data_IF_230208272906
#
_entry.id   IF_230208272906
#
_cell.length_a   1.000
_cell.length_b   1.000
_cell.length_c   1.000
_cell.angle_alpha   90.00
_cell.angle_beta   90.00
_cell.angle_gamma   90.00
#
_symmetry.space_group_name_H-M   'P 1'
#
loop_
_entity.id
_entity.type
_entity.pdbx_description
1 polymer ?
#
# COMPACT_ATOMS: atom_id res chain seq x y z
N UNK A 1 -5.08 3.23 75.31
CA UNK A 1 -3.79 3.51 74.70
C UNK A 1 -4.19 2.23 74.04
N UNK A 2 -4.12 2.15 72.49
CA UNK A 2 -3.00 1.63 71.73
C UNK A 2 -2.33 0.57 71.36
N UNK A 3 -2.26 -0.36 70.53
CA UNK A 3 -2.82 -0.13 69.33
C UNK A 3 -2.65 -1.83 68.52
N UNK A 4 -4.28 -1.99 67.69
CA UNK A 4 -3.62 -3.42 67.38
C UNK A 4 -2.94 -3.49 66.36
N UNK A 5 -2.25 -4.78 66.00
CA UNK A 5 -1.35 -5.12 65.05
C UNK A 5 -2.39 -5.37 63.87
N UNK A 6 -2.20 -5.08 62.49
CA UNK A 6 -3.04 -5.57 61.46
C UNK A 6 -1.73 -5.34 60.32
N UNK A 7 -1.61 -6.54 59.96
CA UNK A 7 -0.89 -7.00 59.03
C UNK A 7 -2.04 -6.92 57.63
N UNK A 8 -1.51 -6.10 56.76
CA UNK A 8 -2.25 -5.88 55.65
C UNK A 8 -1.04 -6.24 54.49
N UNK A 9 -0.67 -7.49 54.18
CA UNK A 9 -0.07 -7.93 53.09
C UNK A 9 -0.80 -7.84 51.63
N UNK A 10 -1.09 -6.29 51.27
CA UNK A 10 -1.95 -6.29 50.21
C UNK A 10 -1.17 -6.50 48.81
N UNK A 11 -0.85 -7.88 48.63
CA UNK A 11 -0.21 -8.50 47.59
C UNK A 11 -1.14 -8.55 46.17
N UNK A 12 -1.22 -7.37 45.71
CA UNK A 12 -2.03 -7.29 44.26
C UNK A 12 -1.10 -7.27 43.29
N UNK A 13 -1.10 -8.38 42.77
CA UNK A 13 -0.65 -8.54 41.26
C UNK A 13 -1.46 -7.53 40.54
N UNK A 14 -0.03 -6.69 39.92
CA UNK A 14 -0.45 -6.07 39.01
C UNK A 14 -1.21 -7.25 37.70
N UNK A 15 -2.18 -7.14 37.30
CA UNK A 15 -2.22 -8.30 36.04
C UNK A 15 -1.18 -7.51 34.77
N UNK A 16 0.15 -7.87 34.39
CA UNK A 16 0.60 -7.56 33.89
C UNK A 16 -0.37 -8.30 32.72
N UNK A 17 -0.88 -7.25 32.14
CA UNK A 17 -2.05 -7.24 30.78
C UNK A 17 -0.74 -7.47 29.88
N UNK A 18 -0.81 -9.11 29.32
CA UNK A 18 0.21 -9.58 28.45
C UNK A 18 -0.25 -8.69 27.25
N UNK A 19 0.69 -7.69 26.54
CA UNK A 19 0.81 -7.31 25.20
C UNK A 19 -0.07 -8.15 24.12
N UNK A 20 -0.67 -8.47 23.88
CA UNK A 20 -0.35 -9.64 23.26
C UNK A 20 0.77 -8.56 21.49
N UNK A 21 1.97 -9.94 21.58
CA UNK A 21 2.32 -8.87 20.72
C UNK A 21 2.14 -8.49 19.39
N UNK A 22 1.77 -8.16 18.61
CA UNK A 22 1.33 -7.70 17.75
C UNK A 22 1.91 -8.62 16.91
N UNK A 23 1.22 -9.40 15.65
CA UNK A 23 1.77 -10.51 15.02
C UNK A 23 2.14 -9.32 13.31
N UNK A 24 3.06 -9.81 12.55
CA UNK A 24 2.59 -9.07 11.44
C UNK A 24 1.20 -9.59 10.76
N UNK A 25 0.81 -10.82 11.23
CA UNK A 25 -0.61 -11.87 10.67
C UNK A 25 -1.75 -10.91 11.27
N UNK A 26 -1.35 -10.61 12.43
CA UNK A 26 -2.64 -9.79 13.38
C UNK A 26 -2.98 -8.53 11.97
N UNK A 27 -1.85 -7.85 11.82
CA UNK A 27 -2.17 -6.47 11.36
C UNK A 27 -2.38 -6.89 10.16
N UNK A 28 -2.33 -7.76 9.60
CA UNK A 28 -2.60 -7.98 7.94
C UNK A 28 -4.10 -8.45 8.43
N UNK A 29 -4.11 -9.52 8.78
CA UNK A 29 -5.69 -10.23 8.65
C UNK A 29 -6.41 -8.95 8.93
N UNK A 30 -6.17 -8.35 10.03
CA UNK A 30 -7.20 -6.91 10.99
C UNK A 30 -7.38 -5.87 9.13
N UNK A 31 -6.39 -5.54 8.34
CA UNK A 31 -6.59 -4.78 7.61
C UNK A 31 -7.19 -5.70 6.24
N UNK A 32 -7.17 -6.39 6.11
CA UNK A 32 -7.99 -7.66 5.34
C UNK A 32 -9.47 -7.33 5.85
N UNK A 33 -9.71 -7.80 6.68
CA UNK A 33 -11.44 -7.39 7.41
C UNK A 33 -12.03 -6.04 7.30
N UNK A 34 -10.99 -5.15 7.71
CA UNK A 34 -11.40 -3.68 7.46
C UNK A 34 -11.90 -3.13 6.17
N UNK A 35 -11.26 -3.99 4.86
CA UNK A 35 -11.42 -3.72 3.50
C UNK A 35 -12.39 -4.75 3.07
N UNK A 36 -13.16 -5.68 3.78
CA UNK A 36 -13.90 -6.44 3.00
C UNK A 36 -13.85 -8.14 3.28
N UNK A 37 -12.69 -8.60 3.98
CA UNK A 37 -12.46 -9.95 4.51
C UNK A 37 -11.52 -10.76 3.09
N UNK A 38 -10.94 -11.66 3.62
CA UNK A 38 -10.33 -12.50 2.84
C UNK A 38 -11.02 -13.18 1.42
N UNK A 39 -11.90 -13.84 1.75
CA UNK A 39 -12.94 -14.33 1.17
C UNK A 39 -13.26 -13.44 -0.70
N UNK A 40 -13.55 -12.50 -0.09
CA UNK A 40 -13.74 -11.46 -1.38
C UNK A 40 -12.89 -10.57 -2.11
N UNK A 41 -11.43 -10.69 -1.73
CA UNK A 41 -10.42 -10.12 -1.89
C UNK A 41 -9.78 -12.01 -2.33
N UNK A 42 -9.51 -12.76 -2.30
CA UNK A 42 -9.20 -14.02 -3.15
C UNK A 42 -9.84 -13.90 -4.59
N UNK A 43 -10.78 -13.95 -4.23
CA UNK A 43 -11.86 -13.75 -5.63
C UNK A 43 -11.53 -12.44 -7.00
N UNK A 44 -10.31 -11.73 -6.35
CA UNK A 44 -10.37 -10.76 -7.15
C UNK A 44 -9.06 -11.49 -8.16
N UNK A 45 -9.16 -11.71 -9.49
CA UNK A 45 -8.39 -11.78 -10.14
C UNK A 45 -7.62 -10.92 -11.45
N UNK A 46 -8.21 -9.91 -11.50
CA UNK A 46 -8.15 -8.55 -12.36
C UNK A 46 -8.53 -7.15 -11.82
N UNK A 47 -7.73 -5.94 -11.36
CA UNK A 47 -8.14 -4.93 -11.13
C UNK A 47 -7.69 -3.75 -12.28
N UNK A 48 -9.03 -3.02 -12.12
CA UNK A 48 -8.18 -2.12 -13.61
C UNK A 48 -8.84 -0.62 -12.42
N UNK A 49 -7.97 0.44 -12.59
CA UNK A 49 -8.22 1.85 -12.14
C UNK A 49 -7.99 2.97 -13.18
N UNK A 50 -8.50 4.02 -13.18
CA UNK A 50 -8.65 5.12 -13.89
C UNK A 50 -8.23 6.32 -12.78
N UNK A 51 -7.38 7.09 -13.17
CA UNK A 51 -7.13 8.17 -11.29
C UNK A 51 -6.46 9.25 -12.46
N UNK A 52 -6.76 10.28 -11.57
CA UNK A 52 -6.33 11.39 -12.52
C UNK A 52 -5.81 12.71 -11.46
N UNK A 53 -4.82 13.18 -12.20
CA UNK A 53 -4.19 14.52 -11.04
C UNK A 53 -3.72 15.72 -11.71
N UNK A 54 -3.64 17.04 -11.03
CA UNK A 54 -3.31 17.92 -11.99
C UNK A 54 -1.96 18.43 -11.48
N UNK A 55 -0.66 18.82 -12.38
CA UNK A 55 0.63 19.11 -11.90
C UNK A 55 1.10 20.63 -12.79
N UNK A 56 0.70 21.12 -11.96
CA UNK A 56 1.47 22.98 -12.92
C UNK A 56 0.66 23.20 -14.37
N UNK A 57 -0.77 23.13 -14.06
CA UNK A 57 -1.75 22.91 -14.92
C UNK A 57 -1.53 21.98 -16.07
N UNK A 58 -0.92 21.09 -15.67
CA UNK A 58 -1.02 19.93 -16.71
C UNK A 58 -1.85 18.79 -15.78
N UNK A 59 -2.97 18.22 -16.83
CA UNK A 59 -3.58 17.18 -16.68
C UNK A 59 -3.45 15.84 -16.59
N UNK A 60 -3.19 14.84 -16.02
CA UNK A 60 -2.66 13.51 -16.09
C UNK A 60 -3.42 12.49 -15.61
N UNK A 61 -4.01 11.48 -16.70
CA UNK A 61 -4.77 10.34 -16.53
C UNK A 61 -4.18 9.35 -16.35
N UNK A 62 -4.28 8.46 -15.37
CA UNK A 62 -3.63 6.91 -14.93
C UNK A 62 -4.63 6.05 -15.09
N UNK A 63 -3.92 4.99 -15.98
CA UNK A 63 -4.66 3.47 -16.05
C UNK A 63 -4.31 2.64 -15.47
N UNK A 64 -4.43 1.98 -14.42
CA UNK A 64 -3.53 0.77 -13.44
C UNK A 64 -4.34 -0.12 -13.94
N UNK A 65 -3.84 -1.11 -14.92
CA UNK A 65 -4.43 -2.42 -14.67
C UNK A 65 -3.39 -3.53 -14.06
N UNK A 66 -4.06 -4.44 -13.42
CA UNK A 66 -3.49 -5.56 -12.52
C UNK A 66 -4.22 -6.68 -12.70
N UNK A 67 -3.38 -8.27 -12.79
CA UNK A 67 -3.69 -9.31 -13.04
C UNK A 67 -2.77 -10.08 -12.23
N UNK A 68 -3.43 -10.68 -11.03
CA UNK A 68 -2.63 -12.05 -10.44
C UNK A 68 -2.09 -13.64 -11.01
N UNK A 69 -0.96 -13.95 -11.23
CA UNK A 69 -0.33 -13.49 -9.68
C UNK A 69 0.47 -12.19 -9.71
N UNK A 70 1.05 -11.56 -10.45
CA UNK A 70 1.81 -10.28 -10.40
C UNK A 70 2.34 -9.61 -11.93
N UNK A 71 0.80 -9.56 -12.01
CA UNK A 71 1.03 -8.69 -13.97
C UNK A 71 0.45 -7.60 -13.73
N UNK A 72 1.30 -6.24 -14.40
CA UNK A 72 0.78 -4.61 -14.02
C UNK A 72 1.02 -3.85 -15.42
N UNK A 73 0.22 -3.43 -15.38
CA UNK A 73 0.46 -2.68 -16.62
C UNK A 73 0.33 -0.47 -16.13
N UNK A 74 1.09 0.26 -15.79
CA UNK A 74 0.10 1.71 -16.08
C UNK A 74 0.83 1.93 -17.17
N UNK A 75 -0.67 2.55 -17.67
CA UNK A 75 -0.15 3.85 -18.85
C UNK A 75 -0.97 5.37 -17.78
N UNK A 76 0.25 6.49 -18.29
CA UNK A 76 -0.21 7.71 -18.17
C UNK A 76 -0.46 8.48 -19.12
N UNK A 77 -1.44 9.36 -19.57
CA UNK A 77 -1.52 10.19 -20.61
C UNK A 77 -1.07 11.94 -19.83
N UNK A 78 -0.76 12.49 -20.51
CA UNK A 78 -0.65 14.00 -20.03
C UNK A 78 -1.54 14.83 -21.08
N UNK A 79 -2.83 15.20 -20.62
CA UNK A 79 -3.84 16.39 -21.45
C UNK A 79 -4.32 15.37 -22.40
N UNK A 80 -4.55 14.22 -22.13
CA UNK A 80 -5.35 12.96 -23.25
C UNK A 80 -4.36 12.43 -24.19
N UNK A 81 -2.89 12.88 -24.17
CA UNK A 81 -2.08 12.48 -24.77
C UNK A 81 -1.16 11.41 -24.18
N UNK A 82 -0.32 10.28 -25.25
CA UNK A 82 0.67 9.14 -24.05
C UNK A 82 1.66 9.86 -23.61
N UNK A 83 1.77 9.92 -22.36
CA UNK A 83 3.42 10.14 -21.20
C UNK A 83 4.63 8.89 -21.79
N UNK A 84 3.81 8.19 -20.73
CA UNK A 84 4.50 7.04 -20.55
C UNK A 84 3.56 5.56 -20.32
N UNK A 85 4.73 4.29 -20.43
CA UNK A 85 3.79 3.22 -20.09
C UNK A 85 4.77 2.62 -19.12
N UNK A 86 4.02 1.89 -18.45
CA UNK A 86 5.21 0.88 -17.61
C UNK A 86 4.34 -0.26 -17.35
N UNK A 87 5.15 -1.76 -17.87
CA UNK A 87 4.95 -3.26 -17.96
C UNK A 87 5.62 -4.34 -17.24
N UNK A 88 5.02 -4.72 -16.64
CA UNK A 88 5.23 -5.86 -16.07
C UNK A 88 4.72 -7.77 -16.18
N UNK A 89 4.74 -8.52 -16.61
CA UNK A 89 4.36 -9.48 -17.18
C UNK A 89 4.82 -10.99 -16.08
N UNK A 90 5.52 -10.40 -15.02
CA UNK A 90 5.26 -11.40 -14.07
C UNK A 90 6.70 -11.94 -14.29
N UNK A 91 7.51 -12.19 -15.09
CA UNK A 91 8.99 -12.51 -15.75
C UNK A 91 10.51 -11.13 -15.99
N UNK A 92 9.37 -10.26 -17.09
CA UNK A 92 9.92 -9.47 -17.43
C UNK A 92 9.53 -7.84 -17.19
N UNK A 93 9.73 -6.75 -18.04
CA UNK A 93 9.15 -5.75 -17.54
C UNK A 93 9.95 -4.74 -18.36
N UNK A 94 9.51 -3.44 -18.82
CA UNK A 94 9.67 -2.30 -19.53
C UNK A 94 9.02 -0.90 -18.98
N UNK A 95 9.67 0.12 -19.35
CA UNK A 95 9.11 0.94 -19.66
C UNK A 95 9.51 2.04 -20.32
N UNK A 96 8.45 3.09 -21.48
CA UNK A 96 8.64 3.72 -22.24
C UNK A 96 8.04 5.39 -21.69
N UNK A 97 9.00 5.82 -22.24
CA UNK A 97 8.96 7.37 -21.65
C UNK A 97 8.79 8.34 -22.81
N UNK A 98 7.92 8.97 -23.75
CA UNK A 98 7.96 9.83 -24.43
C UNK A 98 7.96 8.33 -25.48
N UNK A 99 9.25 8.55 -26.17
CA UNK A 99 9.95 7.60 -27.82
C UNK A 99 10.92 6.63 -27.54
N UNK A 100 11.47 6.50 -25.82
CA UNK A 100 12.55 6.04 -25.57
C UNK A 100 12.12 4.82 -24.62
N UNK A 101 12.04 3.32 -25.29
CA UNK A 101 11.72 2.25 -24.49
C UNK A 101 13.20 1.82 -23.66
N UNK A 102 12.78 1.57 -22.59
CA UNK A 102 14.12 0.75 -21.29
C UNK A 102 13.24 -0.41 -20.80
N UNK A 103 14.21 -1.79 -21.32
CA UNK A 103 13.78 -2.92 -20.65
C UNK A 103 14.38 -2.82 -19.08
N UNK A 104 13.49 -3.42 -17.92
CA UNK A 104 14.49 -3.76 -16.61
C UNK A 104 15.56 -4.80 -16.90
N UNK A 105 16.46 -4.24 -16.08
CA UNK A 105 17.57 -5.04 -15.75
C UNK A 105 16.73 -6.34 -14.89
N UNK A 106 17.77 -7.57 -14.71
CA UNK A 106 17.67 -8.55 -13.82
C UNK A 106 16.85 -8.15 -12.43
N UNK A 107 18.41 -6.75 -11.88
CA UNK A 107 17.73 -6.55 -10.11
C UNK A 107 16.54 -5.98 -9.99
N UNK A 108 16.66 -5.04 -11.30
CA UNK A 108 15.07 -4.27 -11.15
C UNK A 108 13.61 -4.79 -10.95
N UNK A 109 13.67 -6.62 -11.94
CA UNK A 109 12.77 -7.50 -11.85
C UNK A 109 12.64 -7.92 -10.77
N UNK A 110 13.94 -8.59 -9.95
CA UNK A 110 13.89 -9.55 -9.02
C UNK A 110 13.28 -8.48 -7.74
N UNK A 111 13.35 -7.06 -7.65
CA UNK A 111 12.69 -6.23 -6.45
C UNK A 111 11.25 -6.11 -6.64
N UNK A 112 10.58 -6.33 -7.87
CA UNK A 112 9.44 -6.05 -8.11
C UNK A 112 8.64 -7.48 -8.30
N UNK A 113 9.07 -8.99 -8.80
CA UNK A 113 8.21 -9.87 -8.97
C UNK A 113 7.03 -10.30 -7.70
N UNK A 114 7.52 -9.89 -6.37
CA UNK A 114 7.44 -9.80 -5.39
C UNK A 114 6.11 -8.63 -4.66
N UNK A 115 6.14 -7.48 -5.50
CA UNK A 115 5.76 -6.73 -5.12
C UNK A 115 4.60 -6.14 -5.64
N UNK A 116 4.50 -6.56 -6.96
CA UNK A 116 3.51 -6.54 -8.32
C UNK A 116 2.19 -7.72 -7.71
N UNK A 117 1.36 -6.54 -6.87
CA UNK A 117 -0.32 -7.73 -6.87
C UNK A 117 -1.13 -6.32 -6.65
N UNK A 118 -2.58 -7.19 -6.67
CA UNK A 118 -3.58 -6.22 -6.55
C UNK A 118 -3.82 -6.01 -4.88
N UNK A 119 -3.22 -7.17 -4.58
CA UNK A 119 -3.15 -7.19 -2.77
C UNK A 119 -1.31 -7.87 -2.02
N UNK A 120 -0.71 -6.35 -2.15
CA UNK A 120 1.25 -6.29 -1.68
C UNK A 120 0.89 -7.37 -0.45
N UNK A 121 -0.54 -6.97 0.76
CA UNK A 121 -0.75 -7.49 1.74
C UNK A 121 -0.27 -8.92 2.15
N UNK A 122 -0.76 -10.21 0.99
CA UNK A 122 -0.27 -11.53 0.83
C UNK A 122 1.27 -11.65 0.66
N UNK A 123 1.81 -10.60 0.08
CA UNK A 123 3.45 -10.54 0.36
C UNK A 123 3.97 -10.07 1.74
N UNK A 124 3.36 -9.50 2.27
CA UNK A 124 3.63 -8.90 4.04
C UNK A 124 3.93 -9.99 4.73
N UNK A 125 2.88 -11.01 4.81
CA UNK A 125 3.08 -11.99 5.58
C UNK A 125 4.04 -12.61 5.40
N UNK A 126 4.43 -12.76 4.52
CA UNK A 126 5.94 -13.54 4.21
C UNK A 126 7.08 -13.02 4.22
N UNK A 127 6.96 -11.76 4.02
CA UNK A 127 8.41 -10.87 4.01
C UNK A 127 8.39 -9.97 5.25
N UNK A 128 7.25 -9.27 5.62
CA UNK A 128 7.32 -8.19 6.86
C UNK A 128 8.17 -8.06 8.32
N UNK A 129 8.52 -7.09 8.59
CA UNK A 129 8.34 -7.53 10.04
C UNK A 129 8.10 -6.18 10.55
N UNK A 130 6.91 -6.32 11.89
CA UNK A 130 6.72 -5.33 13.23
C UNK A 130 7.93 -4.37 13.25
N UNK A 131 7.37 -3.38 13.15
CA UNK A 131 8.50 -2.19 13.32
C UNK A 131 8.52 -1.58 14.45
N UNK A 132 7.11 -1.88 15.67
CA UNK A 132 6.29 -0.95 16.26
C UNK A 132 5.26 0.04 15.92
N UNK A 133 4.64 0.74 16.83
CA UNK A 133 3.99 1.52 16.63
C UNK A 133 4.12 2.91 16.24
N UNK A 134 3.37 4.04 15.53
CA UNK A 134 3.91 5.40 15.42
C UNK A 134 2.79 6.33 15.58
N UNK A 135 2.87 7.45 15.27
CA UNK A 135 1.52 8.41 15.28
C UNK A 135 1.82 8.87 13.99
N UNK A 136 0.80 8.65 12.95
CA UNK A 136 0.63 9.54 11.65
C UNK A 136 -0.81 10.13 11.80
N UNK A 137 -0.90 11.81 11.77
CA UNK A 137 -1.75 12.58 11.50
C UNK A 137 -2.92 12.51 12.87
N UNK A 138 -2.03 12.29 13.87
CA UNK A 138 -3.06 12.29 14.92
C UNK A 138 -3.76 10.98 15.38
N UNK A 139 -3.03 9.82 14.41
CA UNK A 139 -3.67 8.46 14.85
C UNK A 139 -2.27 7.23 14.96
N UNK A 140 -2.51 6.51 16.18
CA UNK A 140 -1.83 5.52 16.05
C UNK A 140 -1.74 4.47 15.30
N UNK A 141 -0.56 4.16 14.52
CA UNK A 141 -0.27 3.07 13.41
C UNK A 141 0.25 1.61 13.90
N UNK A 142 -0.03 0.77 13.71
CA UNK A 142 1.05 -0.45 13.56
C UNK A 142 2.05 -0.30 11.86
N UNK A 143 3.33 -0.28 12.18
CA UNK A 143 4.31 0.20 11.35
C UNK A 143 4.87 -1.50 10.66
N UNK A 144 4.65 -1.58 9.46
CA UNK A 144 5.23 -2.69 8.61
C UNK A 144 6.63 -2.87 8.22
N UNK A 145 7.43 -3.40 7.50
CA UNK A 145 9.12 -3.07 7.15
C UNK A 145 8.77 -3.96 6.23
N UNK A 146 9.17 -3.95 4.85
CA UNK A 146 9.75 -4.65 3.63
C UNK A 146 11.00 -4.26 3.16
N UNK A 147 11.61 -4.68 3.45
CA UNK A 147 13.02 -3.83 2.97
C UNK A 147 13.03 -2.50 2.83
N UNK A 148 13.47 -1.54 2.52
CA UNK A 148 13.33 -0.08 2.64
C UNK A 148 11.53 0.43 2.86
N UNK A 149 10.93 -0.21 2.47
CA UNK A 149 9.51 0.13 2.47
C UNK A 149 8.90 0.73 4.32
N UNK A 150 7.62 0.97 4.39
CA UNK A 150 6.97 1.07 6.12
C UNK A 150 5.36 1.61 5.05
N UNK A 151 4.92 0.14 5.75
CA UNK A 151 3.54 0.59 5.83
C UNK A 151 2.40 1.00 7.13
N UNK A 152 1.82 1.73 7.35
CA UNK A 152 1.56 2.26 8.18
C UNK A 152 -0.39 1.98 8.41
N UNK A 153 -0.68 0.97 8.81
CA UNK A 153 -2.27 0.81 9.18
C UNK A 153 -2.66 1.13 10.79
N UNK A 154 -3.63 1.83 10.48
CA UNK A 154 -4.21 2.68 11.72
C UNK A 154 -4.87 1.41 12.78
N UNK A 155 -4.30 1.61 14.25
CA UNK A 155 -4.77 0.70 14.92
C UNK A 155 -6.37 0.32 15.09
N UNK A 156 -7.28 1.55 15.03
CA UNK A 156 -8.82 1.85 15.23
C UNK A 156 -9.32 0.90 14.23
N UNK A 157 -9.06 1.59 13.23
CA UNK A 157 -9.84 1.10 11.49
C UNK A 157 -9.61 0.15 10.87
N UNK A 158 -8.25 -0.34 11.55
CA UNK A 158 -7.39 -1.37 10.14
C UNK A 158 -6.66 -0.82 9.46
N UNK A 159 -7.38 0.19 9.07
CA UNK A 159 -7.20 0.61 7.57
C UNK A 159 -5.44 0.85 7.12
N UNK A 160 -4.72 1.03 6.03
CA UNK A 160 -3.95 1.55 5.82
C UNK A 160 -4.12 2.89 5.39
N UNK A 161 -3.10 3.37 6.26
CA UNK A 161 -3.32 5.63 6.03
C UNK A 161 -1.80 5.72 5.15
N UNK A 162 -0.64 5.26 5.57
CA UNK A 162 0.34 5.78 5.10
C UNK A 162 1.17 4.88 4.49
N UNK A 163 2.14 4.57 3.47
CA UNK A 163 3.36 4.04 3.34
C UNK A 163 4.28 5.10 2.74
N UNK A 164 5.51 4.31 3.10
CA UNK A 164 6.57 5.38 2.50
C UNK A 164 7.53 4.06 2.04
N UNK A 165 8.54 4.65 1.33
CA UNK A 165 9.32 4.06 0.68
C UNK A 165 10.53 4.89 -0.38
N UNK A 166 11.80 4.46 -0.27
CA UNK A 166 12.98 4.92 -0.68
C UNK A 166 12.79 5.04 -2.63
N UNK A 167 13.56 5.83 -3.00
CA UNK A 167 13.39 5.83 -4.60
C UNK A 167 15.16 6.32 -5.10
N UNK A 168 15.28 5.79 -6.13
CA UNK A 168 16.17 6.75 -6.30
C UNK A 168 15.99 7.53 -7.74
N UNK A 169 15.86 8.60 -7.58
CA UNK A 169 15.95 9.94 -8.44
C UNK A 169 17.44 10.49 -8.86
N UNK A 170 17.81 10.68 -10.34
CA UNK A 170 18.84 11.46 -10.45
C UNK A 170 19.91 10.85 -9.87
N UNK A 171 19.99 9.52 -9.48
CA UNK A 171 21.17 9.07 -8.39
C UNK A 171 20.90 9.44 -7.11
N UNK A 172 20.08 9.91 -6.16
CA UNK A 172 19.70 10.37 -5.16
C UNK A 172 18.69 9.41 -4.31
N UNK A 173 18.66 8.70 -3.42
CA UNK A 173 17.74 8.21 -2.68
C UNK A 173 16.93 9.42 -1.71
N UNK A 174 15.38 9.42 -2.29
CA UNK A 174 14.60 10.61 -2.17
C UNK A 174 13.53 9.24 -1.13
N UNK A 175 12.92 9.80 -0.05
CA UNK A 175 11.70 9.36 0.47
C UNK A 175 10.81 10.25 -0.22
N UNK A 176 9.82 9.01 -0.72
CA UNK A 176 8.47 8.85 -1.42
C UNK A 176 7.30 8.61 0.08
N UNK A 177 6.49 9.28 0.50
CA UNK A 177 5.24 9.05 1.13
C UNK A 177 4.51 9.09 0.87
N UNK A 178 3.05 8.02 0.80
CA UNK A 178 1.94 8.17 0.24
C UNK A 178 0.53 7.93 1.12
N UNK A 179 -0.11 8.87 1.43
CA UNK A 179 -1.14 8.49 2.71
C UNK A 179 -2.59 8.05 1.54
N UNK A 180 -3.37 7.54 2.15
CA UNK A 180 -4.24 6.68 1.11
C UNK A 180 -5.88 7.08 2.22
N UNK A 181 -6.20 7.78 1.40
CA UNK A 181 -7.54 8.65 2.12
C UNK A 181 -8.87 8.27 1.59
N UNK A 182 -10.03 8.06 1.81
CA UNK A 182 -11.54 8.15 1.27
C UNK A 182 -11.27 6.76 0.71
N UNK A 183 -12.00 6.05 1.67
CA UNK A 183 -11.93 4.43 1.21
C UNK A 183 -13.46 4.70 0.85
N UNK A 184 -13.89 3.72 -0.33
CA UNK A 184 -14.90 3.78 -1.00
C UNK A 184 -15.13 2.44 -1.45
N UNK A 185 -16.27 1.82 -1.06
CA UNK A 185 -16.62 -0.03 -1.29
C UNK A 185 -16.98 0.14 -2.68
N UNK A 186 -16.37 -0.71 -3.25
CA UNK A 186 -16.38 -1.20 -4.44
C UNK A 186 -16.82 -3.03 -4.72
N UNK A 187 -17.81 -3.46 -4.62
CA UNK A 187 -18.39 -4.50 -4.92
C UNK A 187 -18.04 -5.20 -3.40
N UNK A 188 -18.27 -5.07 -1.99
CA UNK A 188 -17.84 -4.98 -1.01
C UNK A 188 -16.73 -4.92 -0.63
N UNK A 189 -15.62 -4.43 -1.77
CA UNK A 189 -14.28 -4.62 -0.79
C UNK A 189 -14.02 -2.70 -1.16
N UNK A 190 -13.19 -2.63 0.14
CA UNK A 190 -13.07 -1.00 -0.04
C UNK A 190 -11.36 -0.71 -0.59
N UNK A 191 -11.44 0.18 -1.40
CA UNK A 191 -10.27 0.94 -1.85
C UNK A 191 -10.29 2.54 -1.55
N UNK A 192 -8.86 3.39 -1.15
CA UNK A 192 -8.79 4.52 -1.17
C UNK A 192 -9.37 4.61 -2.50
N UNK A 193 -10.18 5.59 -2.61
CA UNK A 193 -10.50 6.54 -3.71
C UNK A 193 -9.90 8.21 -3.70
N UNK A 194 -8.42 8.65 -2.74
CA UNK A 194 -7.67 9.98 -2.96
C UNK A 194 -6.29 9.36 -2.04
N UNK A 195 -5.44 9.52 -2.62
CA UNK A 195 -3.72 9.14 -2.88
C UNK A 195 -3.30 10.80 -2.51
N UNK A 196 -2.42 11.02 -1.29
CA UNK A 196 -1.69 11.87 -1.50
C UNK A 196 -0.36 11.97 -1.55
N UNK A 197 0.59 11.57 -2.50
CA UNK A 197 1.73 11.44 -2.39
C UNK A 197 2.34 13.02 -2.01
N UNK A 198 3.79 12.77 -1.25
CA UNK A 198 4.98 13.65 -0.86
C UNK A 198 6.33 13.20 -1.17
N UNK A 199 6.65 13.82 -2.01
CA UNK A 199 8.10 13.60 -2.76
C UNK A 199 8.90 14.82 -2.89
N UNK A 200 10.05 15.09 -2.45
CA UNK A 200 11.20 16.37 -2.30
C UNK A 200 10.84 17.39 -2.04
N UNK A 201 9.93 17.57 -1.43
CA UNK A 201 8.54 18.27 -0.39
C UNK A 201 7.91 18.90 -1.51
N UNK A 202 7.24 18.42 -2.76
CA UNK A 202 6.35 18.19 -3.79
C UNK A 202 5.00 17.10 -3.36
N UNK A 203 3.79 17.71 -2.95
CA UNK A 203 2.66 17.15 -2.92
C UNK A 203 1.84 16.99 -4.06
N UNK A 204 1.47 15.57 -4.13
CA UNK A 204 0.76 15.09 -5.46
C UNK A 204 -0.80 14.81 -5.23
N UNK A 205 -1.86 15.11 -5.43
CA UNK A 205 -3.05 14.28 -5.06
C UNK A 205 -3.62 13.90 -6.63
N UNK A 206 -3.85 12.18 -6.19
CA UNK A 206 -4.41 11.59 -7.18
C UNK A 206 -5.81 11.45 -6.75
N UNK A 207 -7.03 11.47 -7.64
CA UNK A 207 -8.55 11.08 -7.39
C UNK A 207 -8.66 9.47 -8.37
N UNK A 208 -9.54 8.76 -7.73
CA UNK A 208 -9.72 7.50 -8.41
C UNK A 208 -10.94 7.83 -8.84
N UNK A 209 -11.06 7.95 -10.25
CA UNK A 209 -12.52 8.36 -10.97
C UNK A 209 -12.94 6.67 -11.43
N UNK A 210 -12.55 5.56 -11.20
CA UNK A 210 -13.35 4.44 -11.44
C UNK A 210 -12.12 3.44 -10.96
N UNK A 211 -12.89 2.21 -10.67
CA UNK A 211 -12.51 0.88 -10.41
C UNK A 211 -13.34 -0.10 -10.41
N UNK A 212 -12.94 -1.31 -11.36
CA UNK A 212 -13.37 -2.21 -11.98
C UNK A 212 -13.16 -3.55 -11.57
N UNK A 213 -13.23 -4.27 -11.35
CA UNK A 213 -12.73 -5.84 -10.80
C UNK A 213 -13.43 -6.92 -11.70
N UNK A 214 -12.58 -7.58 -11.67
CA UNK A 214 -12.36 -8.94 -12.90
C UNK A 214 -13.21 -8.93 -13.93
N UNK A 215 -12.68 -7.48 -14.71
CA UNK A 215 -12.74 -7.47 -15.91
C UNK A 215 -12.07 -6.29 -16.57
N UNK A 216 -12.52 -5.51 -18.08
CA UNK A 216 -11.57 -4.73 -18.66
C UNK A 216 -10.24 -5.02 -18.17
N UNK A 217 -9.68 -5.91 -17.87
CA UNK A 217 -8.37 -6.28 -18.36
C UNK A 217 -7.80 -7.82 -19.23
N UNK A 218 -6.87 -7.52 -19.67
CA UNK A 218 -6.70 -8.89 -21.04
C UNK A 218 -4.93 -9.00 -21.40
N UNK A 219 -4.38 -10.19 -21.25
CA UNK A 219 -3.52 -10.79 -21.25
C UNK A 219 -2.56 -9.89 -21.97
N UNK A 220 -3.32 -9.15 -23.40
CA UNK A 220 -2.58 -7.75 -24.09
C UNK A 220 -2.55 -7.15 -23.52
N UNK A 221 -2.75 -6.74 -22.08
CA UNK A 221 -2.47 -5.14 -21.44
C UNK A 221 -1.24 -5.42 -20.83
N UNK A 222 -0.52 -6.52 -20.76
CA UNK A 222 1.07 -6.77 -20.10
C UNK A 222 1.61 -6.97 -21.13
N UNK A 223 1.85 -7.15 -22.49
CA UNK A 223 2.57 -7.11 -23.28
C UNK A 223 2.92 -5.80 -23.96
#
# INVERSE_FOLDING_TARGET
>A
MKSIFKILFLSCCFPVMLSAQTSVKDIVDTYFKAIGGIELIDQVNTFYSVSETEINGEKLTIYNKQQKPNLKSIVINKNGKFLSKKVFNGDTGYEIIGKVKKNYTKSEIYSKIDQVSIFPEFYYLKKAVFLGKKEVMGRICNVLGVGEKRIFYDVISGLKLKGSNVKLIDGQKILQETYYIDYKEIKGIKFPVTYRSIIKNREIIYNVRSISLNRDVTISDFE
#
